data_IF_391026524519
#
_entry.id   IF_391026524519
#
_cell.length_a   1.000
_cell.length_b   1.000
_cell.length_c   1.000
_cell.angle_alpha   90.00
_cell.angle_beta   90.00
_cell.angle_gamma   90.00
#
_symmetry.space_group_name_H-M   'P 1'
#
loop_
_entity.id
_entity.type
_entity.pdbx_description
1 polymer ?
#
# COMPACT_ATOMS: atom_id res chain seq x y z
N UNK A 1 19.62 3.83 2.30
CA UNK A 1 17.88 3.68 1.99
C UNK A 1 16.95 4.52 2.02
N UNK A 2 16.13 4.69 1.68
CA UNK A 2 15.08 5.78 1.34
C UNK A 2 14.74 5.93 2.64
N UNK A 3 13.56 4.92 3.25
CA UNK A 3 13.12 4.60 5.47
C UNK A 3 14.00 5.46 6.06
N UNK A 4 15.98 5.11 5.42
CA UNK A 4 16.67 5.75 6.39
C UNK A 4 17.06 7.23 6.48
N UNK A 5 16.64 7.29 5.31
CA UNK A 5 16.70 9.01 5.13
C UNK A 5 15.69 9.74 5.43
N UNK A 6 14.78 9.28 5.71
CA UNK A 6 13.18 9.79 6.24
C UNK A 6 13.64 9.73 7.27
N UNK A 7 14.30 8.87 8.19
CA UNK A 7 14.69 8.87 9.81
C UNK A 7 12.93 8.23 10.10
N UNK A 8 12.66 7.50 9.59
CA UNK A 8 11.03 6.75 10.12
C UNK A 8 11.50 6.05 11.42
N UNK A 9 10.70 6.36 13.07
CA UNK A 9 10.87 5.67 13.85
C UNK A 9 9.76 4.80 13.83
N UNK A 10 10.60 3.68 13.77
CA UNK A 10 9.87 2.42 14.07
C UNK A 10 10.53 0.80 14.87
N UNK A 11 9.99 0.17 15.29
CA UNK A 11 10.44 -0.84 16.21
C UNK A 11 10.26 -2.35 15.00
N UNK A 12 8.97 -2.32 14.48
CA UNK A 12 8.60 -3.65 13.94
C UNK A 12 8.53 -3.15 12.50
N UNK A 13 8.75 -4.05 11.30
CA UNK A 13 8.04 -3.93 9.96
C UNK A 13 7.06 -4.72 10.41
N UNK A 14 5.82 -4.40 9.63
CA UNK A 14 4.61 -4.95 9.72
C UNK A 14 4.10 -5.04 7.59
N UNK A 15 3.25 -6.35 7.12
CA UNK A 15 2.78 -6.19 6.34
C UNK A 15 1.37 -6.83 5.58
N UNK A 16 0.87 -6.71 5.06
CA UNK A 16 -0.34 -7.59 4.64
C UNK A 16 -0.35 -8.63 4.13
N UNK A 17 -0.49 -9.64 4.20
CA UNK A 17 -0.67 -10.66 3.36
C UNK A 17 -1.05 -11.21 2.00
N UNK A 18 0.24 -11.24 1.27
CA UNK A 18 0.35 -10.98 -0.53
C UNK A 18 1.41 -10.84 -1.18
N UNK A 19 1.47 -10.43 -2.20
CA UNK A 19 2.65 -10.52 -3.19
C UNK A 19 3.68 -9.90 -2.74
N UNK A 20 3.71 -8.98 -2.09
CA UNK A 20 5.37 -8.26 -1.60
C UNK A 20 5.68 -8.57 -0.11
N UNK A 21 5.31 -9.60 0.46
CA UNK A 21 5.79 -10.13 1.29
C UNK A 21 6.93 -10.42 1.59
N UNK A 22 8.35 -10.79 0.44
CA UNK A 22 9.14 -10.73 0.45
C UNK A 22 10.28 -9.63 0.46
N UNK A 23 9.59 -8.32 0.24
CA UNK A 23 9.83 -7.00 0.53
C UNK A 23 10.25 -6.31 1.72
N UNK A 24 8.88 -6.31 2.61
CA UNK A 24 8.94 -6.39 4.25
C UNK A 24 10.04 -7.44 4.91
N UNK A 25 10.01 -8.34 4.39
CA UNK A 25 11.09 -9.25 5.00
C UNK A 25 12.80 -9.05 4.93
N UNK A 26 12.67 -9.21 3.32
CA UNK A 26 14.05 -8.50 3.18
C UNK A 26 14.55 -6.78 3.89
N UNK A 27 13.83 -6.30 3.92
CA UNK A 27 13.49 -4.75 4.30
C UNK A 27 14.39 -5.01 6.13
N UNK A 28 13.07 -5.57 6.60
CA UNK A 28 13.63 -5.94 8.04
C UNK A 28 14.38 -6.93 8.42
N UNK A 29 14.95 -8.00 7.89
CA UNK A 29 16.50 -9.20 8.07
C UNK A 29 17.46 -7.11 7.50
N UNK A 30 17.42 -6.98 6.88
CA UNK A 30 18.59 -5.66 6.09
C UNK A 30 18.71 -4.74 6.99
N UNK A 31 17.05 -4.61 8.12
CA UNK A 31 17.84 -3.21 8.96
C UNK A 31 17.83 -4.19 10.33
N UNK A 32 17.67 -4.96 10.51
CA UNK A 32 17.53 -6.11 12.00
C UNK A 32 16.45 -5.82 12.64
N UNK A 33 15.52 -5.68 12.57
CA UNK A 33 14.27 -5.49 12.71
C UNK A 33 12.79 -6.44 12.98
N UNK A 34 12.66 -6.62 13.59
CA UNK A 34 11.39 -8.12 13.28
C UNK A 34 10.43 -7.90 12.15
N UNK A 35 9.73 -8.83 12.19
CA UNK A 35 8.77 -8.67 10.96
C UNK A 35 7.38 -9.71 11.51
N UNK A 36 6.51 -8.66 11.20
CA UNK A 36 5.40 -9.68 10.93
C UNK A 36 4.63 -9.66 10.10
N UNK A 37 3.64 -10.62 9.80
CA UNK A 37 2.48 -10.05 8.70
C UNK A 37 1.12 -10.43 9.45
N UNK A 38 0.24 -9.42 8.77
CA UNK A 38 -1.32 -9.32 9.00
C UNK A 38 -1.69 -10.01 7.85
N UNK A 39 -2.64 -11.15 8.22
CA UNK A 39 -3.73 -12.06 7.34
C UNK A 39 -4.98 -11.18 6.52
N UNK A 40 -5.61 -11.52 5.85
CA UNK A 40 -6.43 -10.66 5.47
C UNK A 40 -7.81 -11.28 5.53
N UNK A 41 -7.87 -12.34 6.30
CA UNK A 41 -9.26 -13.14 6.87
C UNK A 41 -8.54 -13.78 7.98
N UNK A 42 -9.86 -13.79 8.94
CA UNK A 42 -9.15 -14.92 10.19
C UNK A 42 -9.29 -16.44 9.64
N UNK A 43 -8.76 -17.22 9.71
CA UNK A 43 -8.73 -18.60 9.79
C UNK A 43 -10.00 -18.94 10.24
N UNK A 44 -10.61 -19.71 9.90
CA UNK A 44 -12.69 -20.33 10.35
C UNK A 44 -12.01 -21.48 11.64
N UNK A 45 -10.78 -22.06 12.25
CA UNK A 45 -10.22 -22.72 12.89
C UNK A 45 -10.13 -21.92 14.41
N UNK A 46 -10.79 -21.21 15.46
CA UNK A 46 -10.27 -20.70 16.41
C UNK A 46 -10.27 -19.31 16.12
N UNK A 47 -9.51 -18.73 17.66
CA UNK A 47 -9.20 -17.03 17.97
C UNK A 47 -7.74 -16.90 17.58
N UNK A 48 -7.20 -17.45 16.33
CA UNK A 48 -6.20 -17.27 16.53
C UNK A 48 -5.84 -16.03 15.73
N UNK A 49 -5.26 -15.14 15.90
CA UNK A 49 -4.82 -13.55 15.84
C UNK A 49 -4.76 -13.78 14.13
N UNK A 50 -4.81 -12.54 13.31
CA UNK A 50 -4.21 -12.25 11.86
C UNK A 50 -2.88 -12.26 12.13
N UNK A 51 -2.39 -11.41 12.59
CA UNK A 51 -1.12 -11.20 13.25
C UNK A 51 -0.02 -12.76 13.10
N UNK A 52 0.85 -12.68 12.30
CA UNK A 52 1.62 -13.91 12.38
C UNK A 52 2.92 -13.29 12.79
N UNK A 53 4.12 -13.72 13.80
CA UNK A 53 4.98 -13.14 14.39
C UNK A 53 4.95 -12.79 15.37
N UNK A 54 5.85 -11.73 16.12
CA UNK A 54 6.35 -11.41 17.56
C UNK A 54 4.56 -10.90 18.28
N UNK A 55 4.79 -10.60 19.42
CA UNK A 55 3.83 -9.63 19.92
C UNK A 55 3.94 -8.01 19.73
N UNK A 56 2.84 -7.45 18.76
CA UNK A 56 3.04 -5.92 18.50
C UNK A 56 2.60 -4.64 19.55
N UNK A 57 2.26 -5.73 20.93
CA UNK A 57 1.62 -4.32 21.73
C UNK A 57 2.75 -3.74 22.46
N UNK A 58 2.43 -2.25 22.23
CA UNK A 58 3.68 -0.99 22.70
C UNK A 58 4.34 -0.99 21.61
N UNK A 59 4.80 -1.22 20.36
CA UNK A 59 5.15 -1.60 19.44
C UNK A 59 5.00 -0.73 18.17
N UNK A 60 5.99 0.85 17.63
CA UNK A 60 5.49 1.52 16.45
C UNK A 60 6.02 0.46 15.49
N UNK A 61 4.75 0.11 14.63
CA UNK A 61 5.02 -0.37 13.89
C UNK A 61 4.72 0.54 12.77
N UNK A 62 5.76 0.04 11.42
CA UNK A 62 5.93 0.78 10.22
C UNK A 62 5.77 -0.52 8.80
N UNK A 63 4.32 -0.06 8.34
CA UNK A 63 3.89 -0.84 7.23
C UNK A 63 4.07 -1.02 6.05
N UNK A 64 4.99 -1.76 5.61
CA UNK A 64 5.24 -1.90 4.13
C UNK A 64 4.64 -2.32 2.65
N UNK A 65 4.61 -1.74 2.21
CA UNK A 65 3.43 -2.33 0.66
C UNK A 65 4.75 -2.11 -0.66
N UNK A 66 4.05 -2.79 -1.50
CA UNK A 66 4.57 -3.24 -2.80
C UNK A 66 3.83 -1.70 -4.05
N UNK A 67 2.59 -2.00 -3.21
CA UNK A 67 1.89 -0.62 -4.28
C UNK A 67 0.41 0.26 -3.39
N UNK A 68 0.15 1.01 -3.53
CA UNK A 68 -0.83 1.66 -2.94
C UNK A 68 -1.95 2.06 -4.33
N UNK A 69 -3.00 1.65 -4.22
CA UNK A 69 -4.07 2.16 -5.12
C UNK A 69 -5.09 2.69 -4.31
N UNK A 70 -6.13 2.17 -3.16
CA UNK A 70 -7.39 2.46 -2.79
C UNK A 70 -6.66 2.31 -1.28
N UNK A 71 -5.95 1.65 -0.89
CA UNK A 71 -4.73 1.76 0.75
C UNK A 71 -6.13 0.93 1.55
N UNK A 72 -7.30 0.21 0.99
CA UNK A 72 -8.02 -0.32 1.93
C UNK A 72 -7.41 -1.28 3.09
N UNK A 73 -6.33 -2.33 2.16
CA UNK A 73 -5.96 -3.48 2.46
C UNK A 73 -5.13 -3.15 3.80
N UNK A 74 -4.23 -2.25 3.76
CA UNK A 74 -3.62 -1.35 4.72
C UNK A 74 -4.26 -0.84 5.87
N UNK A 75 -5.77 -0.50 5.25
CA UNK A 75 -6.29 0.38 6.54
C UNK A 75 -6.42 -0.58 7.42
N UNK A 76 -6.68 -1.43 6.86
CA UNK A 76 -7.41 -2.65 7.78
C UNK A 76 -6.76 -3.41 8.27
N UNK A 77 -4.98 -3.39 7.83
CA UNK A 77 -3.99 -4.15 8.56
C UNK A 77 -3.92 -3.15 9.54
N UNK A 78 -3.68 -2.09 9.77
CA UNK A 78 -3.89 -1.03 10.49
C UNK A 78 -4.64 -1.23 11.44
N UNK A 79 -5.82 -0.83 11.23
CA UNK A 79 -6.92 -1.17 12.43
C UNK A 79 -6.28 -2.45 13.35
N UNK A 80 -6.38 -3.75 12.73
CA UNK A 80 -5.78 -4.86 13.25
C UNK A 80 -4.31 -5.04 13.99
N UNK A 81 -3.51 -4.25 13.70
CA UNK A 81 -2.11 -3.93 14.52
C UNK A 81 -2.66 -3.25 15.68
N UNK A 82 -3.15 -2.04 15.58
CA UNK A 82 -3.82 -1.44 16.33
C UNK A 82 -4.64 -1.77 17.67
N UNK A 83 -5.40 -2.53 16.94
CA UNK A 83 -6.50 -3.27 18.43
C UNK A 83 -5.72 -4.54 18.71
N UNK A 84 -4.33 -5.13 18.78
CA UNK A 84 -3.02 -5.67 19.25
C UNK A 84 -2.35 -4.87 19.89
N UNK A 85 -2.47 -3.39 20.25
CA UNK A 85 -2.35 -2.39 21.32
C UNK A 85 -0.27 -1.89 20.04
N UNK A 86 -0.35 -2.31 18.71
CA UNK A 86 0.76 -1.44 18.39
C UNK A 86 0.60 0.03 17.64
N UNK A 87 1.14 0.91 17.81
CA UNK A 87 1.23 2.13 17.50
C UNK A 87 1.39 2.29 16.10
N UNK A 88 0.58 2.68 15.22
CA UNK A 88 0.38 2.72 13.67
C UNK A 88 0.26 3.86 12.93
N UNK A 89 1.55 4.60 12.79
CA UNK A 89 1.09 6.19 12.51
C UNK A 89 1.85 6.26 10.89
N UNK A 90 2.31 5.51 10.33
CA UNK A 90 3.24 4.91 8.98
C UNK A 90 3.51 4.12 7.98
N UNK A 91 2.99 4.44 6.98
CA UNK A 91 3.40 3.68 6.01
C UNK A 91 4.71 3.73 4.92
N UNK A 92 5.28 2.78 4.33
CA UNK A 92 6.03 2.84 3.03
C UNK A 92 5.69 2.08 2.05
N UNK A 93 5.41 2.63 0.74
CA UNK A 93 5.18 1.77 -0.84
C UNK A 93 6.61 1.81 -1.63
N UNK A 94 6.33 1.05 -2.29
CA UNK A 94 7.52 0.88 -3.62
C UNK A 94 7.19 1.99 -4.21
N UNK A 95 5.48 1.97 -4.95
CA UNK A 95 4.78 3.03 -5.60
C UNK A 95 3.32 3.23 -5.10
N UNK A 96 3.00 4.59 -5.40
CA UNK A 96 1.63 4.79 -5.24
C UNK A 96 0.54 5.72 -6.20
N UNK A 97 -0.42 5.15 -6.37
CA UNK A 97 -0.94 6.15 -7.31
C UNK A 97 -1.33 7.69 -7.10
N UNK A 98 -1.22 7.99 -5.68
CA UNK A 98 -1.49 8.98 -4.79
C UNK A 98 -2.61 9.86 -4.83
N UNK A 99 -4.28 8.74 -4.97
CA UNK A 99 -5.33 9.07 -5.49
C UNK A 99 -5.72 9.61 -4.43
N UNK A 100 -6.52 10.81 -4.78
CA UNK A 100 -6.82 12.09 -3.74
C UNK A 100 -7.84 11.43 -2.40
N UNK A 101 -8.56 10.26 -2.85
CA UNK A 101 -9.60 9.69 -1.79
C UNK A 101 -8.58 8.65 -1.13
N UNK A 102 -7.67 7.75 -1.66
CA UNK A 102 -6.90 7.13 -0.81
C UNK A 102 -5.67 7.82 0.22
N UNK A 103 -5.47 9.44 -0.10
CA UNK A 103 -4.61 10.30 0.03
C UNK A 103 -5.52 11.38 1.65
N UNK A 104 -6.85 11.23 1.19
CA UNK A 104 -7.79 11.57 2.55
C UNK A 104 -8.28 10.31 2.94
N UNK A 105 -8.33 9.29 2.83
CA UNK A 105 -9.11 8.42 4.21
C UNK A 105 -7.64 7.88 5.17
N UNK A 106 -6.46 7.86 4.61
CA UNK A 106 -4.75 7.94 5.43
C UNK A 106 -4.86 9.01 6.16
N UNK A 107 -5.17 9.91 5.93
CA UNK A 107 -5.38 11.34 7.39
C UNK A 107 -6.17 11.00 7.93
N UNK A 108 -7.35 11.01 7.59
CA UNK A 108 -8.65 10.60 8.55
C UNK A 108 -8.10 9.45 9.67
N UNK A 109 -7.47 8.65 8.68
CA UNK A 109 -7.08 7.23 10.13
C UNK A 109 -5.52 8.03 10.54
N UNK A 110 -5.14 8.91 10.75
CA UNK A 110 -3.79 9.36 11.02
C UNK A 110 -2.77 8.50 10.57
N UNK A 111 -2.48 8.27 9.25
CA UNK A 111 -1.43 7.05 8.72
C UNK A 111 -0.51 8.47 7.64
N UNK A 112 0.49 8.48 7.78
CA UNK A 112 1.53 9.27 6.76
C UNK A 112 1.88 8.16 5.47
N UNK A 113 1.49 8.34 4.86
CA UNK A 113 2.25 7.66 3.49
C UNK A 113 3.20 8.25 2.86
N UNK A 114 4.32 7.29 2.96
CA UNK A 114 5.38 7.32 2.15
C UNK A 114 5.69 6.63 1.11
N UNK A 115 6.61 6.94 -0.13
CA UNK A 115 6.75 5.96 -1.40
C UNK A 115 8.58 6.28 -2.05
N UNK A 116 8.48 4.94 -2.28
CA UNK A 116 9.67 5.16 -3.05
C UNK A 116 10.23 5.94 -4.38
N UNK A 117 9.03 5.59 -5.11
CA UNK A 117 8.84 6.44 -6.28
C UNK A 117 7.00 6.99 -6.67
N UNK A 118 6.77 7.94 -6.85
CA UNK A 118 5.57 8.60 -7.30
C UNK A 118 5.06 7.57 -8.71
N UNK A 119 4.05 7.15 -8.95
CA UNK A 119 3.44 6.57 -10.20
C UNK A 119 3.53 8.14 -11.37
N UNK A 120 2.99 9.36 -11.43
CA UNK A 120 3.45 10.27 -12.17
C UNK A 120 4.60 10.39 -12.85
N UNK A 121 5.58 9.81 -11.43
CA UNK A 121 7.09 9.95 -12.04
C UNK A 121 7.48 8.80 -13.16
N UNK A 122 6.88 7.70 -12.83
CA UNK A 122 7.00 6.63 -13.65
C UNK A 122 6.61 6.71 -14.90
N UNK A 123 5.09 6.88 -15.04
CA UNK A 123 4.71 7.80 -16.69
C UNK A 123 5.37 8.74 -17.31
N UNK A 124 5.99 10.34 -16.47
CA UNK A 124 6.68 11.04 -17.24
C UNK A 124 7.69 10.05 -17.50
N UNK A 125 8.20 9.64 -17.13
CA UNK A 125 9.48 8.47 -17.44
C UNK A 125 9.33 8.25 -18.87
N UNK A 126 8.46 6.83 -18.88
CA UNK A 126 7.90 6.28 -19.56
C UNK A 126 7.84 7.21 -20.67
N UNK A 127 6.95 8.18 -20.83
CA UNK A 127 6.86 8.95 -22.23
C UNK A 127 7.84 9.69 -22.52
N UNK A 128 9.26 10.36 -21.76
CA UNK A 128 10.53 11.08 -21.91
C UNK A 128 11.41 9.87 -22.55
N UNK A 129 10.70 8.31 -22.65
CA UNK A 129 11.65 7.14 -23.15
C UNK A 129 11.17 6.56 -24.42
N UNK A 130 9.87 7.28 -24.74
CA UNK A 130 9.24 6.86 -25.99
C UNK A 130 8.54 5.44 -25.49
N UNK A 131 8.27 5.04 -24.33
CA UNK A 131 7.82 3.62 -23.93
C UNK A 131 6.15 3.52 -24.05
N UNK A 132 5.58 5.09 -23.69
CA UNK A 132 4.34 5.52 -24.43
C UNK A 132 4.21 6.61 -24.89
N UNK A 133 3.11 6.86 -26.02
CA UNK A 133 2.84 8.03 -26.58
C UNK A 133 1.90 9.11 -25.43
N UNK A 134 2.07 10.39 -25.87
CA UNK A 134 1.43 11.54 -25.31
C UNK A 134 -0.20 11.19 -24.88
N UNK A 135 -0.89 10.02 -25.80
CA UNK A 135 -1.99 10.10 -26.28
C UNK A 135 -2.60 8.78 -25.05
N UNK A 136 -1.61 7.90 -24.96
CA UNK A 136 -1.49 6.46 -23.69
C UNK A 136 -1.06 7.58 -22.44
N UNK A 137 -0.24 8.71 -22.52
CA UNK A 137 -0.23 9.27 -21.03
C UNK A 137 -1.48 10.06 -20.69
N UNK A 138 -2.12 11.08 -21.74
CA UNK A 138 -3.48 11.60 -21.31
C UNK A 138 -4.14 10.61 -20.39
N UNK A 139 -4.40 9.31 -21.33
CA UNK A 139 -4.81 8.10 -20.77
C UNK A 139 -5.53 7.81 -19.11
N UNK A 140 -3.98 7.65 -19.31
CA UNK A 140 -3.42 7.09 -17.80
C UNK A 140 -3.36 8.34 -16.56
N UNK A 141 -3.40 9.64 -17.28
CA UNK A 141 -3.72 10.73 -16.69
C UNK A 141 -5.20 10.80 -16.31
N UNK A 142 -6.13 11.22 -17.15
CA UNK A 142 -7.67 10.87 -16.95
C UNK A 142 -7.89 9.88 -15.98
N UNK A 143 -7.15 8.44 -15.80
CA UNK A 143 -7.70 7.45 -15.23
C UNK A 143 -7.45 7.79 -13.78
N UNK A 144 -6.67 8.11 -13.24
CA UNK A 144 -5.83 8.68 -12.13
C UNK A 144 -6.87 9.32 -11.45
N UNK A 145 -6.97 10.51 -12.09
CA UNK A 145 -8.25 11.21 -11.88
C UNK A 145 -9.43 10.37 -11.49
N UNK A 146 -10.05 9.44 -12.33
CA UNK A 146 -11.55 9.10 -12.16
C UNK A 146 -11.32 7.56 -12.32
N UNK A 147 -10.68 6.96 -11.32
CA UNK A 147 -10.59 5.60 -11.70
C UNK A 147 -11.43 4.92 -11.11
N UNK A 148 -12.75 5.20 -10.84
CA UNK A 148 -14.09 4.63 -10.14
C UNK A 148 -14.94 4.73 -11.27
N UNK A 149 -14.81 5.77 -12.42
CA UNK A 149 -16.22 6.07 -13.23
C UNK A 149 -15.39 5.57 -14.95
N UNK A 150 -14.04 5.68 -14.85
CA UNK A 150 -12.91 6.07 -16.14
C UNK A 150 -13.47 5.10 -17.51
N UNK A 151 -13.66 3.64 -16.95
CA UNK A 151 -13.97 2.79 -17.45
C UNK A 151 -14.96 2.41 -18.20
N UNK A 152 -16.16 3.01 -17.12
CA UNK A 152 -17.77 3.08 -17.33
C UNK A 152 -18.32 4.37 -18.57
N UNK A 153 -17.59 5.51 -18.60
CA UNK A 153 -17.64 6.82 -18.82
C UNK A 153 -17.22 6.33 -20.17
N UNK A 154 -16.31 5.59 -20.66
CA UNK A 154 -15.66 4.74 -22.16
C UNK A 154 -16.15 3.46 -22.99
N UNK A 155 -17.67 3.08 -22.07
CA UNK A 155 -18.29 2.25 -22.50
C UNK A 155 -17.51 0.82 -22.58
N UNK A 156 -16.23 0.68 -21.30
CA UNK A 156 -15.58 -0.48 -21.62
C UNK A 156 -16.07 -1.79 -20.88
N UNK A 157 -17.15 -1.21 -20.22
CA UNK A 157 -17.90 -2.46 -18.91
C UNK A 157 -19.39 -2.85 -19.82
N UNK A 158 -19.48 -2.56 -21.27
CA UNK A 158 -20.72 -2.49 -21.35
C UNK A 158 -20.79 -4.05 -22.39
N UNK A 159 -19.59 -4.67 -22.51
CA UNK A 159 -19.73 -5.95 -23.01
C UNK A 159 -19.26 -7.45 -22.38
N UNK A 160 -19.49 -7.03 -20.73
CA UNK A 160 -19.56 -8.31 -19.79
C UNK A 160 -20.84 -8.55 -19.39
N UNK A 161 -21.79 -8.90 -19.95
CA UNK A 161 -22.70 -9.18 -19.26
C UNK A 161 -24.02 -10.00 -20.30
N UNK A 162 -23.16 -10.66 -21.49
CA UNK A 162 -23.56 -11.84 -22.40
C UNK A 162 -22.69 -12.64 -22.92
N UNK A 163 -22.42 -13.77 -21.46
CA UNK A 163 -22.00 -14.93 -22.07
C UNK A 163 -22.36 -15.60 -20.63
#
# INVERSE_FOLDING_TARGET
SRIVELKLDFDVIARVEGAGTSHGAALAYRLGVPFVTVRRATKSYGNLSRIDGIDVKGKKVLIIEDHLSTGLSLLDAAKVLREAGAIVEACFAITNFDMPETMRNFEKHHITAYQLLPFAFIVEKAEKLGLIDANEKEQIDAWLDTPWTWAAERGLFAQASEN
#
